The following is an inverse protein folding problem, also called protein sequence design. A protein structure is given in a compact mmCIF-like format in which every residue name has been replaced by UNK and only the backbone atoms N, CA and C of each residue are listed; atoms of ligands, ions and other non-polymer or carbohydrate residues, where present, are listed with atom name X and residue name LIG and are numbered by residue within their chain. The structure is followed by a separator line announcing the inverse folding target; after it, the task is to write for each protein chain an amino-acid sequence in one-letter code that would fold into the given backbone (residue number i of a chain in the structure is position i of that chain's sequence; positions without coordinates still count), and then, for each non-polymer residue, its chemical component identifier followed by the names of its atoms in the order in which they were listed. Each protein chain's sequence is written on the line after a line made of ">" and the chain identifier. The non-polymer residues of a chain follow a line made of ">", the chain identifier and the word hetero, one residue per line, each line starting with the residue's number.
data_IF_540090663021
#
_entry.id   IF_540090663021
#
_cell.length_a   1.000
_cell.length_b   1.000
_cell.length_c   1.000
_cell.angle_alpha   90.00
_cell.angle_beta   90.00
_cell.angle_gamma   90.00
#
_symmetry.space_group_name_H-M   'P 1'
#
loop_
_entity.id
_entity.type
_entity.pdbx_description
1 polymer ?
#
# COMPACT_ATOMS: atom_id res chain seq x y z
N UNK A 1 6.42 11.29 14.37
CA UNK A 1 7.10 12.19 13.27
C UNK A 1 5.88 12.28 12.71
N UNK A 2 5.46 13.81 12.03
CA UNK A 2 4.48 14.22 10.81
C UNK A 2 4.34 13.18 9.37
N UNK A 3 3.49 12.53 9.76
CA UNK A 3 3.31 11.96 8.17
C UNK A 3 3.82 13.17 6.99
N UNK A 4 4.27 12.76 5.71
CA UNK A 4 5.13 13.57 4.56
C UNK A 4 3.63 14.08 4.20
N UNK A 5 2.70 13.43 3.88
CA UNK A 5 1.36 12.92 3.26
C UNK A 5 0.30 13.05 4.08
N UNK A 6 -0.55 14.00 3.22
CA UNK A 6 -2.09 14.07 4.19
C UNK A 6 -3.32 12.65 3.65
N UNK A 7 -4.33 12.30 4.51
CA UNK A 7 -5.05 11.28 4.30
C UNK A 7 -5.44 11.15 3.11
N UNK A 8 -5.99 12.23 2.31
CA UNK A 8 -6.18 12.37 0.90
C UNK A 8 -5.52 11.68 0.13
N UNK A 9 -4.04 12.10 0.25
CA UNK A 9 -3.15 11.71 -0.73
C UNK A 9 -2.77 10.33 -0.88
N UNK A 10 -2.73 9.39 0.59
CA UNK A 10 -2.80 8.32 1.19
C UNK A 10 -3.85 7.39 0.31
N UNK A 11 -5.38 8.22 0.24
CA UNK A 11 -6.21 7.21 -0.18
C UNK A 11 -6.23 7.59 -1.77
N UNK A 12 -5.92 8.34 -2.48
CA UNK A 12 -5.58 8.53 -3.88
C UNK A 12 -4.40 7.27 -4.26
N UNK A 13 -3.50 7.52 -3.67
CA UNK A 13 -2.25 6.19 -3.75
C UNK A 13 -2.70 5.10 -3.62
N UNK A 14 -3.51 4.50 -2.82
CA UNK A 14 -4.23 3.20 -2.74
C UNK A 14 -5.00 3.16 -3.92
N UNK A 15 -5.91 3.95 -4.58
CA UNK A 15 -6.46 3.77 -5.64
C UNK A 15 -5.60 3.51 -7.25
N UNK A 16 -4.93 4.33 -7.34
CA UNK A 16 -3.70 4.33 -8.22
C UNK A 16 -3.24 2.90 -8.13
N UNK A 17 -2.73 2.56 -7.11
CA UNK A 17 -2.06 1.06 -6.67
C UNK A 17 -2.64 0.12 -7.15
N UNK A 18 -4.51 0.08 -6.57
CA UNK A 18 -5.32 -0.65 -6.57
C UNK A 18 -5.49 -1.49 -5.49
N UNK A 19 -5.05 -1.30 -4.44
CA UNK A 19 -4.97 -2.19 -3.03
C UNK A 19 -6.12 -2.27 -2.24
N UNK A 20 -6.69 -3.12 -2.08
CA UNK A 20 -7.04 -3.47 -1.37
C UNK A 20 -6.88 -2.96 0.27
N UNK A 21 -8.15 -3.19 1.13
CA UNK A 21 -8.17 -2.32 2.45
C UNK A 21 -7.34 -2.82 3.49
N UNK A 22 -7.06 -4.36 3.09
CA UNK A 22 -6.06 -4.77 3.86
C UNK A 22 -5.06 -5.63 2.71
N UNK A 23 -3.63 -5.16 3.19
CA UNK A 23 -2.11 -5.44 1.95
C UNK A 23 -1.50 -5.33 2.59
N UNK A 24 -0.10 -6.58 2.58
CA UNK A 24 1.13 -6.78 3.14
C UNK A 24 2.14 -5.59 1.90
N UNK A 25 3.02 -5.65 2.60
CA UNK A 25 4.27 -5.16 2.27
C UNK A 25 4.32 -5.72 0.82
N UNK A 26 4.21 -7.27 0.94
CA UNK A 26 4.95 -8.15 -0.08
C UNK A 26 3.81 -7.58 -1.29
N UNK A 27 2.56 -7.98 -0.78
CA UNK A 27 1.60 -7.47 -2.24
C UNK A 27 1.81 -6.14 -2.33
N UNK A 28 1.76 -5.42 -2.15
CA UNK A 28 2.22 -4.36 -2.41
C UNK A 28 2.82 -3.88 -3.43
N UNK A 29 4.03 -3.98 -3.15
CA UNK A 29 5.57 -4.11 -3.93
C UNK A 29 4.98 -5.02 -5.20
N UNK A 30 4.50 -6.14 -5.29
CA UNK A 30 3.96 -7.69 -6.31
C UNK A 30 3.28 -6.44 -6.76
N UNK A 31 2.15 -5.95 -6.31
CA UNK A 31 0.97 -5.18 -7.30
C UNK A 31 1.90 -3.74 -8.01
N UNK A 32 2.52 -3.23 -7.80
CA UNK A 32 3.16 -2.20 -8.48
C UNK A 32 4.40 -2.56 -9.37
N UNK A 33 4.97 -3.90 -9.20
CA UNK A 33 5.86 -4.66 -10.37
C UNK A 33 4.93 -4.78 -11.72
N UNK A 34 3.64 -5.21 -10.95
CA UNK A 34 2.53 -5.59 -12.53
C UNK A 34 2.02 -4.11 -12.76
N UNK A 35 2.09 -3.03 -12.59
CA UNK A 35 2.03 -2.36 -13.00
C UNK A 35 2.84 -1.71 -13.67
N UNK A 36 3.92 -1.55 -12.80
CA UNK A 36 4.76 -1.47 -14.21
C UNK A 36 5.58 -1.77 -15.27
N UNK A 37 5.33 -3.26 -15.27
CA UNK A 37 5.22 -4.38 -16.18
C UNK A 37 3.87 -3.86 -17.22
N UNK A 38 2.93 -3.65 -16.76
CA UNK A 38 1.55 -3.19 -17.65
C UNK A 38 1.82 -2.38 -18.74
N UNK A 39 2.35 -1.19 -18.00
CA UNK A 39 2.78 0.17 -18.96
C UNK A 39 4.27 0.44 -19.57
N UNK A 40 4.81 -0.56 -19.65
CA UNK A 40 6.32 -0.57 -19.57
C UNK A 40 6.26 -0.17 -21.14
N UNK A 41 7.21 0.87 -21.88
CA UNK A 41 7.10 0.93 -23.17
C UNK A 41 7.52 -0.20 -24.28
N UNK A 42 8.30 -0.83 -23.25
CA UNK A 42 8.47 -2.00 -24.48
C UNK A 42 7.41 -3.16 -24.64
N UNK A 43 6.50 -2.79 -23.94
CA UNK A 43 5.17 -4.28 -23.80
C UNK A 43 4.25 -2.82 -24.78
N UNK A 44 4.01 -1.79 -24.83
CA UNK A 44 3.32 -0.92 -25.40
C UNK A 44 3.81 0.34 -26.13
N UNK A 45 4.30 0.00 -27.22
CA UNK A 45 5.05 1.01 -27.91
C UNK A 45 4.21 2.00 -28.56
N UNK A 46 2.91 1.82 -29.15
CA UNK A 46 1.61 2.29 -29.15
C UNK A 46 1.69 3.75 -28.41
N UNK A 47 1.54 3.56 -27.65
CA UNK A 47 1.38 4.87 -26.43
C UNK A 47 2.31 5.32 -25.31
N UNK A 48 3.25 5.39 -25.94
CA UNK A 48 4.34 5.68 -25.03
C UNK A 48 4.32 6.64 -24.35
N UNK A 49 3.73 8.21 -24.80
CA UNK A 49 3.72 9.27 -23.72
C UNK A 49 2.13 8.83 -22.71
N UNK A 50 1.46 7.90 -23.05
CA UNK A 50 0.16 8.07 -21.86
C UNK A 50 0.68 6.80 -20.81
N UNK A 51 1.37 6.04 -21.43
CA UNK A 51 1.90 5.00 -20.57
C UNK A 51 3.10 5.28 -19.42
N UNK A 52 4.23 5.82 -20.14
CA UNK A 52 5.08 6.88 -19.18
C UNK A 52 4.64 8.01 -18.26
N UNK A 53 3.13 8.29 -18.66
CA UNK A 53 2.44 9.45 -17.51
C UNK A 53 1.69 8.17 -16.21
N UNK A 54 1.52 7.12 -16.90
CA UNK A 54 1.33 6.54 -15.66
C UNK A 54 1.76 5.65 -15.05
N UNK A 55 3.10 5.49 -15.84
CA UNK A 55 4.28 4.65 -14.68
C UNK A 55 4.40 6.10 -13.88
N UNK A 56 4.73 7.05 -14.23
CA UNK A 56 5.41 8.08 -13.30
C UNK A 56 3.90 8.38 -12.20
N UNK A 57 2.72 8.36 -12.25
CA UNK A 57 1.82 8.16 -11.30
C UNK A 57 2.09 6.62 -10.68
N UNK A 58 2.13 5.87 -10.90
CA UNK A 58 2.18 4.63 -10.08
C UNK A 58 3.54 4.70 -8.94
N UNK A 59 4.92 5.56 -10.15
CA UNK A 59 5.85 5.61 -8.91
C UNK A 59 5.64 6.35 -7.55
N UNK A 60 4.67 7.35 -8.05
CA UNK A 60 4.42 8.23 -7.28
C UNK A 60 3.40 7.68 -5.84
N UNK A 61 2.53 7.04 -6.43
CA UNK A 61 1.72 6.20 -5.36
C UNK A 61 2.55 5.46 -4.23
N UNK A 62 3.25 4.20 -5.01
CA UNK A 62 4.06 3.73 -4.16
C UNK A 62 4.74 4.10 -3.50
N UNK A 63 5.96 5.50 -3.65
CA UNK A 63 6.57 6.53 -2.91
C UNK A 63 5.38 6.56 -1.18
N UNK A 64 4.34 7.07 -1.87
CA UNK A 64 3.67 7.86 -0.81
C UNK A 64 3.22 6.76 0.36
N UNK A 65 2.63 5.26 -0.35
CA UNK A 65 2.48 4.35 0.40
C UNK A 65 3.27 3.79 1.22
N UNK A 66 5.00 3.87 0.46
CA UNK A 66 6.10 3.30 1.17
C UNK A 66 6.51 4.17 2.70
N UNK A 67 5.94 5.40 2.20
CA UNK A 67 6.61 6.59 3.37
C UNK A 67 5.64 6.38 4.50
N UNK A 68 4.38 5.59 4.34
CA UNK A 68 2.95 6.16 5.04
C UNK A 68 3.34 4.86 5.50
N UNK A 69 3.62 3.10 5.17
CA UNK A 69 3.98 2.20 6.34
C UNK A 69 5.20 2.43 7.04
N UNK A 70 6.52 2.96 6.31
CA UNK A 70 7.83 3.03 6.90
C UNK A 70 7.68 3.77 8.32
N UNK A 71 6.67 5.18 8.62
CA UNK A 71 6.46 5.86 9.92
C UNK A 71 5.49 5.03 10.13
N UNK A 72 4.79 3.66 9.95
CA UNK A 72 3.36 3.35 10.60
C UNK A 72 4.74 2.66 11.93
N UNK A 73 4.15 2.89 13.49
CA UNK A 73 4.62 2.43 14.60
C UNK A 73 4.12 1.15 15.10
N UNK A 74 4.58 0.30 15.15
CA UNK A 74 4.08 -1.39 15.27
C UNK A 74 3.97 -1.22 17.17
N UNK A 75 3.27 -1.98 17.57
CA UNK A 75 2.96 -2.35 18.72
C UNK A 75 3.00 -3.97 19.02
N UNK A 76 4.26 -3.88 20.62
CA UNK A 76 4.31 -5.55 20.24
C UNK A 76 3.65 -5.82 21.70
N UNK A 77 2.04 -5.45 22.14
CA UNK A 77 1.60 -5.16 23.45
C UNK A 77 1.47 -6.78 22.98
N UNK A 78 0.78 -7.37 24.00
CA UNK A 78 0.18 -9.07 24.16
C UNK A 78 -1.20 -8.43 23.53
N UNK A 79 -1.92 -7.80 23.79
CA UNK A 79 -3.36 -7.21 22.82
C UNK A 79 -3.04 -6.97 21.04
N UNK A 80 -2.03 -6.46 20.75
CA UNK A 80 -1.18 -6.28 19.26
C UNK A 80 -0.80 -7.16 18.87
N UNK A 81 -0.06 -8.09 19.60
CA UNK A 81 0.20 -9.82 19.00
C UNK A 81 -1.20 -10.88 18.89
N UNK A 82 -1.74 -10.86 19.79
CA UNK A 82 -3.14 -11.87 19.92
C UNK A 82 -4.05 -11.19 19.12
N UNK A 83 -4.19 -9.97 18.36
CA UNK A 83 -4.58 -9.30 16.85
C UNK A 83 -4.00 -10.10 15.94
N UNK A 84 -3.02 -10.52 15.56
CA UNK A 84 -2.47 -10.88 14.52
C UNK A 84 -2.20 -12.25 14.94
N UNK A 85 -2.51 -12.88 15.93
CA UNK A 85 -2.24 -14.45 16.12
C UNK A 85 -1.81 -15.15 15.22
N UNK A 86 -0.66 -15.27 15.00
CA UNK A 86 0.03 -16.37 13.28
C UNK A 86 -0.04 -17.95 13.76
N UNK A 87 -0.66 -18.28 15.22
CA UNK A 87 -0.60 -19.84 15.40
C UNK A 87 -2.43 -19.83 15.03
N UNK A 88 -2.91 -19.09 15.20
CA UNK A 88 -4.40 -19.40 15.23
C UNK A 88 -5.35 -19.44 13.36
N UNK A 89 -4.36 -18.46 13.01
CA UNK A 89 -5.15 -18.80 11.39
C UNK A 89 -6.07 -18.04 10.86
N UNK A 90 -5.99 -16.20 11.05
CA UNK A 90 -6.71 -15.76 10.57
C UNK A 90 -8.19 -15.85 10.83
N UNK A 91 -8.41 -16.04 11.66
CA UNK A 91 -10.16 -16.60 12.05
C UNK A 91 -10.82 -15.45 12.68
N UNK A 92 -10.66 -14.77 13.31
CA UNK A 92 -11.10 -13.37 13.99
C UNK A 92 -10.68 -12.71 14.37
N UNK A 93 -10.06 -11.62 13.28
CA UNK A 93 -9.89 -10.06 13.80
C UNK A 93 -11.49 -9.16 13.91
N UNK A 94 -11.99 -9.47 14.88
CA UNK A 94 -13.25 -8.44 15.53
C UNK A 94 -12.80 -7.06 14.08
N UNK A 95 -13.93 -6.91 13.54
CA UNK A 95 -14.31 -5.99 12.23
C UNK A 95 -14.02 -4.43 12.39
N UNK A 96 -13.90 -3.94 13.93
CA UNK A 96 -14.93 -2.39 13.82
C UNK A 96 -13.55 -2.06 14.97
N UNK A 97 -12.28 -2.40 15.13
CA UNK A 97 -11.17 -1.27 16.03
C UNK A 97 -10.52 -0.56 15.59
N UNK A 98 -10.40 0.41 15.81
CA UNK A 98 -9.85 1.72 15.25
C UNK A 98 -8.03 1.92 15.95
N UNK A 99 -7.41 1.40 16.00
CA UNK A 99 -6.02 1.86 16.58
C UNK A 99 -5.35 2.20 15.40
N UNK A 100 -5.87 4.14 15.31
CA UNK A 100 -4.78 4.42 15.38
C UNK A 100 -4.58 5.39 16.22
N UNK A 101 -3.06 4.88 17.08
CA UNK A 101 -2.14 5.80 17.76
C UNK A 101 -2.01 7.29 17.69
N UNK A 102 -2.00 7.76 18.64
CA UNK A 102 -2.17 9.29 18.48
C UNK A 102 -1.14 9.45 17.44
#
# INVERSE_FOLDING_TARGET
>A
MKNKYSKKEILKAKEILRLPSFVTKKQIEKRYRELVKKYHPDINMANKTENEKKIKEINNAYKIIMNFIENYEYSFSDNAINRYNPDEGNSFINFDDPIIGK
#
